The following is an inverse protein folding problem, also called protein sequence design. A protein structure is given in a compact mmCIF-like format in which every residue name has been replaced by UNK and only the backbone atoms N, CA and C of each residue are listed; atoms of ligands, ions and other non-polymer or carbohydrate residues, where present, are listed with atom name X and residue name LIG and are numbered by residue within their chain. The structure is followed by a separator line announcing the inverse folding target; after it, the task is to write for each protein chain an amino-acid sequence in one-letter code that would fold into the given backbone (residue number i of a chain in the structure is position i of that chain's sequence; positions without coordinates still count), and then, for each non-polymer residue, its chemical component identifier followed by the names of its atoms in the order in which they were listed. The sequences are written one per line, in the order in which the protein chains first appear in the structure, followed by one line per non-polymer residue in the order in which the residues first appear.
data_IF_928153511449
#
_entry.id   IF_928153511449
#
_cell.length_a   1.000
_cell.length_b   1.000
_cell.length_c   1.000
_cell.angle_alpha   90.00
_cell.angle_beta   90.00
_cell.angle_gamma   90.00
#
_symmetry.space_group_name_H-M   'P 1'
#
loop_
_entity.id
_entity.type
_entity.pdbx_description
1 polymer ?
#
# COMPACT_ATOMS: atom_id res chain seq x y z
N UNK A 1 -1.09 -36.08 18.90
CA UNK A 1 -0.26 -35.02 19.44
C UNK A 1 -0.20 -33.67 18.54
N UNK A 2 -0.80 -32.47 19.11
CA UNK A 2 -1.05 -31.61 18.24
C UNK A 2 0.45 -30.97 18.12
N UNK A 3 1.31 -30.89 16.39
CA UNK A 3 2.54 -30.46 16.60
C UNK A 3 2.26 -29.32 16.66
N UNK A 4 3.57 -28.57 17.23
CA UNK A 4 3.76 -27.05 17.50
C UNK A 4 4.65 -26.06 16.56
N UNK A 5 3.92 -26.00 15.86
CA UNK A 5 3.95 -24.45 14.66
C UNK A 5 4.99 -23.76 15.27
N UNK A 6 6.09 -23.59 14.08
CA UNK A 6 6.80 -22.37 14.36
C UNK A 6 6.09 -21.05 14.57
N UNK A 7 6.84 -20.22 16.06
CA UNK A 7 6.16 -19.33 16.30
C UNK A 7 6.34 -18.12 15.28
N UNK A 8 6.72 -18.07 14.30
CA UNK A 8 6.80 -16.89 13.19
C UNK A 8 5.56 -17.40 12.32
N UNK A 9 5.50 -18.35 12.09
CA UNK A 9 4.42 -19.17 11.11
C UNK A 9 3.20 -18.65 11.86
N UNK A 10 3.33 -18.92 13.09
CA UNK A 10 1.82 -18.64 13.99
C UNK A 10 1.40 -17.24 14.24
N UNK A 11 2.54 -16.25 14.50
CA UNK A 11 2.60 -15.22 14.41
C UNK A 11 2.12 -14.44 12.99
N UNK A 12 2.62 -14.70 11.99
CA UNK A 12 1.69 -14.51 10.80
C UNK A 12 0.94 -14.91 10.36
N UNK A 13 0.39 -16.48 10.53
CA UNK A 13 -1.25 -16.66 10.82
C UNK A 13 -2.46 -15.44 11.41
N UNK A 14 -2.07 -15.39 12.33
CA UNK A 14 -2.37 -14.50 13.19
C UNK A 14 -2.54 -12.93 12.91
N UNK A 15 -1.61 -12.19 11.81
CA UNK A 15 -1.34 -11.03 11.22
C UNK A 15 -2.50 -10.93 9.82
N UNK A 16 -2.17 -12.36 9.19
CA UNK A 16 -3.21 -12.50 8.36
C UNK A 16 -4.85 -12.73 8.53
N UNK A 17 -4.84 -13.73 9.47
CA UNK A 17 -5.99 -13.22 9.60
C UNK A 17 -7.60 -12.06 10.59
N UNK A 18 -6.45 -11.41 11.30
CA UNK A 18 -6.56 -10.15 11.91
C UNK A 18 -6.82 -8.53 10.59
N UNK A 19 -5.98 -8.97 9.53
CA UNK A 19 -6.28 -7.99 8.44
C UNK A 19 -7.27 -8.11 7.87
N UNK A 20 -7.59 -9.49 7.74
CA UNK A 20 -9.19 -10.11 7.06
C UNK A 20 -10.61 -9.41 7.93
N UNK A 21 -10.36 -10.05 9.50
CA UNK A 21 -11.26 -9.47 10.26
C UNK A 21 -11.74 -8.06 10.31
N UNK A 22 -10.60 -7.20 10.50
CA UNK A 22 -10.31 -5.71 10.16
C UNK A 22 -10.72 -5.07 8.88
N UNK A 23 -10.55 -5.45 7.79
CA UNK A 23 -11.19 -5.45 6.51
C UNK A 23 -12.75 -5.94 6.78
N UNK A 24 -13.28 -6.70 6.88
CA UNK A 24 -14.73 -7.25 6.90
C UNK A 24 -15.81 -6.53 7.69
N UNK A 25 -14.98 -6.28 9.46
CA UNK A 25 -15.78 -5.64 10.30
C UNK A 25 -15.41 -4.25 10.74
N UNK A 26 -14.61 -3.33 10.15
CA UNK A 26 -13.43 -2.63 10.60
C UNK A 26 -12.79 -2.32 11.90
N UNK A 27 -11.85 -1.27 12.36
CA UNK A 27 -11.26 -1.44 12.94
C UNK A 27 -12.21 -1.13 14.80
N UNK A 28 -13.01 -0.52 14.85
CA UNK A 28 -13.74 -0.02 16.02
C UNK A 28 -14.54 -1.41 16.70
N UNK A 29 -15.21 -2.37 15.84
CA UNK A 29 -15.94 -2.83 16.04
C UNK A 29 -15.56 -4.32 16.17
N UNK A 30 -14.06 -4.49 15.94
CA UNK A 30 -13.24 -5.75 15.79
C UNK A 30 -12.65 -6.13 17.24
N UNK A 31 -12.56 -7.39 17.98
CA UNK A 31 -12.25 -7.25 18.98
C UNK A 31 -10.89 -8.60 19.08
N UNK A 32 -10.04 -8.44 19.83
CA UNK A 32 -8.89 -9.69 19.91
C UNK A 32 -9.86 -11.23 20.18
N UNK A 33 -10.85 -10.99 20.34
CA UNK A 33 -11.48 -12.18 20.66
C UNK A 33 -12.15 -12.42 19.30
N UNK A 34 -12.38 -11.71 18.63
CA UNK A 34 -13.02 -11.76 17.18
C UNK A 34 -11.93 -12.75 16.43
N UNK A 35 -10.72 -11.84 16.59
CA UNK A 35 -9.42 -12.65 15.82
C UNK A 35 -8.54 -13.62 16.18
N UNK A 36 -8.89 -14.01 17.55
CA UNK A 36 -8.23 -15.18 18.18
C UNK A 36 -9.35 -16.45 17.49
N UNK A 37 -10.87 -16.36 17.17
CA UNK A 37 -11.73 -17.14 16.87
C UNK A 37 -11.56 -17.21 15.62
N UNK A 38 -11.19 -16.29 14.63
CA UNK A 38 -10.91 -16.42 13.14
C UNK A 38 -9.78 -16.88 12.90
N UNK A 39 -8.70 -17.27 13.46
CA UNK A 39 -7.25 -17.64 13.67
C UNK A 39 -7.28 -19.18 13.98
N UNK A 40 -8.55 -19.31 14.80
CA UNK A 40 -8.44 -21.40 15.33
C UNK A 40 -7.54 -20.74 16.47
N UNK A 41 -7.42 -19.75 17.57
CA UNK A 41 -6.15 -20.14 18.53
C UNK A 41 -6.99 -19.14 19.95
N UNK A 42 -6.48 -19.28 20.83
CA UNK A 42 -6.97 -18.97 21.99
C UNK A 42 -6.29 -17.49 22.22
N UNK A 43 -7.73 -16.81 22.79
CA UNK A 43 -7.42 -15.13 22.92
C UNK A 43 -5.52 -15.26 23.60
N UNK A 44 -5.55 -15.94 24.27
CA UNK A 44 -3.97 -15.68 25.54
C UNK A 44 -3.03 -15.63 24.51
N UNK A 45 -3.19 -16.51 23.19
CA UNK A 45 -2.25 -16.44 21.62
C UNK A 45 -1.94 -15.35 21.22
N UNK A 46 -2.90 -14.45 21.03
CA UNK A 46 -2.72 -13.33 20.41
C UNK A 46 -2.70 -12.24 21.69
N UNK A 47 -2.71 -12.32 22.77
CA UNK A 47 -2.02 -11.23 23.56
C UNK A 47 -0.60 -12.00 24.14
N UNK A 48 0.05 -12.81 23.65
CA UNK A 48 1.52 -13.67 23.70
C UNK A 48 1.89 -12.57 22.63
N UNK A 49 1.41 -12.86 21.29
CA UNK A 49 2.28 -11.77 20.40
C UNK A 49 2.31 -10.32 20.29
N UNK A 50 1.00 -9.76 20.47
CA UNK A 50 0.76 -8.37 20.36
C UNK A 50 -0.03 -7.91 21.94
N UNK A 51 0.35 -6.67 22.37
CA UNK A 51 0.07 -6.26 23.49
C UNK A 51 -1.80 -5.70 23.56
N UNK A 52 -2.11 -5.39 22.53
CA UNK A 52 -3.27 -5.40 22.22
C UNK A 52 -3.47 -5.19 20.67
N UNK A 53 -4.66 -4.92 20.19
CA UNK A 53 -5.66 -4.61 18.93
C UNK A 53 -4.90 -3.77 18.52
N UNK A 54 -4.91 -2.18 18.91
CA UNK A 54 -4.19 -1.29 18.11
C UNK A 54 -2.46 -1.90 17.24
N UNK A 55 -1.69 -2.34 18.60
CA UNK A 55 -0.25 -3.15 17.91
C UNK A 55 -0.75 -3.65 16.88
N UNK A 56 -1.75 -5.14 16.97
CA UNK A 56 -1.78 -6.05 15.87
C UNK A 56 -2.55 -5.45 14.72
N UNK A 57 -2.99 -4.56 14.51
CA UNK A 57 -3.92 -3.58 13.25
C UNK A 57 -2.52 -2.88 12.95
N UNK A 58 -1.74 -2.36 13.39
CA UNK A 58 -0.86 -1.77 12.64
C UNK A 58 0.14 -2.52 12.16
N UNK A 59 0.50 -3.08 12.93
CA UNK A 59 1.31 -4.51 12.08
C UNK A 59 0.91 -5.47 10.95
N UNK A 60 -0.87 -5.40 10.90
CA UNK A 60 -1.39 -5.88 9.65
C UNK A 60 -1.59 -4.66 8.49
N UNK A 61 -1.69 -3.60 9.07
CA UNK A 61 -1.84 -2.74 7.81
C UNK A 61 -0.30 -2.44 7.20
N UNK A 62 0.13 -2.36 8.13
CA UNK A 62 1.58 -1.60 7.91
C UNK A 62 2.38 -2.79 6.38
N UNK A 63 2.13 -4.16 7.13
CA UNK A 63 2.04 -5.21 6.62
C UNK A 63 1.47 -5.75 4.69
N UNK A 64 0.41 -5.38 4.95
CA UNK A 64 -0.28 -4.87 3.67
C UNK A 64 -0.29 -4.30 3.14
N UNK A 65 0.61 -2.90 3.62
CA UNK A 65 0.57 -1.63 2.60
C UNK A 65 1.62 -1.89 1.83
N UNK A 66 2.79 -2.52 2.35
CA UNK A 66 4.23 -3.23 1.76
C UNK A 66 3.69 -4.21 0.88
N UNK A 67 3.24 -5.19 0.95
CA UNK A 67 2.88 -6.14 -0.21
C UNK A 67 2.02 -5.18 -1.25
N UNK A 68 1.03 -4.31 -0.89
CA UNK A 68 0.67 -3.37 -2.14
C UNK A 68 1.38 -2.52 -2.86
N UNK A 69 2.71 -1.97 -2.21
CA UNK A 69 3.58 -1.34 -2.62
C UNK A 69 4.48 -1.94 -3.51
N UNK A 70 5.05 -3.01 -2.93
CA UNK A 70 6.16 -3.63 -3.47
C UNK A 70 6.34 -3.95 -5.25
N UNK A 71 5.14 -3.81 -6.18
CA UNK A 71 5.32 -3.86 -7.63
C UNK A 71 5.84 -2.54 -7.82
N UNK A 72 5.47 -1.42 -7.40
CA UNK A 72 5.28 -0.06 -7.71
C UNK A 72 7.15 0.32 -7.09
N UNK A 73 7.66 -0.32 -5.80
CA UNK A 73 8.90 -0.16 -5.35
C UNK A 73 10.02 -0.72 -6.37
N UNK A 74 9.86 -2.09 -6.65
CA UNK A 74 10.64 -2.55 -7.46
C UNK A 74 10.72 -1.88 -8.96
N UNK A 75 9.61 -1.29 -9.57
CA UNK A 75 9.56 -0.85 -11.23
C UNK A 75 10.29 0.88 -10.82
N UNK A 76 10.13 1.91 -9.47
CA UNK A 76 11.54 3.16 -9.26
C UNK A 76 12.52 2.38 -8.62
N UNK A 77 13.09 1.57 -8.32
CA UNK A 77 14.48 1.05 -8.36
C UNK A 77 15.15 0.49 -9.88
N UNK A 78 14.16 0.91 -10.95
CA UNK A 78 14.38 -0.12 -12.30
C UNK A 78 15.34 1.84 -12.81
N UNK A 79 15.45 2.46 -12.08
CA UNK A 79 16.63 3.11 -12.99
C UNK A 79 17.05 3.30 -14.67
N UNK A 80 17.08 2.50 -14.54
CA UNK A 80 17.06 2.03 -16.69
C UNK A 80 16.02 2.30 -17.12
N UNK A 81 15.19 1.92 -16.62
CA UNK A 81 13.82 2.69 -17.56
C UNK A 81 13.42 3.79 -17.67
N UNK A 82 13.31 4.71 -18.70
CA UNK A 82 12.73 5.87 -19.14
C UNK A 82 11.50 6.03 -18.75
N UNK A 83 11.17 7.44 -18.49
CA UNK A 83 9.67 7.47 -18.33
C UNK A 83 8.71 7.22 -18.72
N UNK A 84 8.98 6.99 -20.06
CA UNK A 84 7.77 6.42 -20.75
C UNK A 84 7.54 4.95 -20.77
N UNK A 85 8.90 4.04 -20.56
CA UNK A 85 9.06 3.35 -20.10
C UNK A 85 8.10 2.73 -19.00
N UNK A 86 8.31 3.40 -17.68
CA UNK A 86 7.97 3.54 -17.03
C UNK A 86 7.07 3.63 -16.05
N UNK A 87 6.38 4.22 -17.02
CA UNK A 87 4.66 5.20 -16.61
C UNK A 87 4.00 3.66 -17.70
N UNK A 88 4.50 3.35 -18.74
CA UNK A 88 3.41 2.44 -19.64
C UNK A 88 3.87 0.64 -18.27
N UNK A 89 4.28 0.80 -17.67
CA UNK A 89 4.65 -0.59 -16.69
C UNK A 89 3.56 -0.07 -15.44
N UNK A 90 4.10 0.99 -15.00
CA UNK A 90 3.29 1.90 -13.96
C UNK A 90 1.75 1.31 -13.76
N UNK A 91 0.63 1.93 -15.28
CA UNK A 91 -0.23 1.74 -15.57
C UNK A 91 -0.88 0.25 -15.65
N UNK A 92 0.11 -0.90 -16.09
CA UNK A 92 -0.31 -2.49 -15.86
C UNK A 92 -0.13 -2.77 -14.81
N UNK A 93 0.60 -2.19 -13.53
CA UNK A 93 0.88 -2.90 -11.94
C UNK A 93 -0.51 -1.94 -11.48
N UNK A 94 -0.72 -1.08 -12.23
CA UNK A 94 -2.30 -0.28 -10.97
C UNK A 94 -3.46 -1.02 -11.82
N UNK A 95 -3.35 -1.34 -13.02
CA UNK A 95 -4.68 -2.18 -13.63
C UNK A 95 -5.03 -3.28 -13.13
N UNK A 96 -3.69 -3.93 -12.81
CA UNK A 96 -3.27 -5.21 -12.17
C UNK A 96 -4.12 -5.46 -10.82
N UNK A 97 -3.61 -4.58 -9.83
CA UNK A 97 -3.41 -4.06 -8.74
C UNK A 97 -5.39 -4.17 -8.39
N UNK A 98 -6.07 -3.08 -9.24
CA UNK A 98 -7.48 -3.18 -9.55
C UNK A 98 -7.81 -4.30 -9.81
N UNK A 99 -7.55 -5.27 -9.87
CA UNK A 99 -8.12 -6.71 -10.16
C UNK A 99 -8.00 -7.33 -9.30
N UNK A 100 -6.96 -7.26 -8.37
CA UNK A 100 -6.20 -8.51 -7.64
C UNK A 100 -6.21 -8.17 -6.49
N UNK A 101 -6.05 -7.00 -6.01
CA UNK A 101 -5.87 -6.74 -4.10
C UNK A 101 -6.56 -7.92 -3.64
N UNK A 102 -6.11 -8.49 -2.67
CA UNK A 102 -6.53 -9.43 -1.78
C UNK A 102 -8.03 -8.90 -0.99
N UNK A 103 -7.71 -7.57 -0.49
CA UNK A 103 -9.03 -7.27 0.40
C UNK A 103 -9.85 -6.32 -0.16
N UNK A 104 -9.88 -5.80 -1.61
CA UNK A 104 -10.22 -4.57 -2.67
C UNK A 104 -11.82 -4.72 -2.16
N UNK A 105 -12.78 -5.45 -2.33
CA UNK A 105 -14.01 -5.63 -1.90
C UNK A 105 -14.38 -4.93 -0.38
N UNK A 106 -13.51 -4.66 0.47
CA UNK A 106 -13.43 -3.88 1.54
C UNK A 106 -12.97 -2.80 1.67
N UNK A 107 -12.08 -2.30 0.87
CA UNK A 107 -11.79 -1.02 0.57
C UNK A 107 -13.24 0.14 -0.01
N UNK A 108 -14.01 -0.30 -1.05
CA UNK A 108 -15.00 0.06 -1.24
C UNK A 108 -16.55 0.18 -0.17
N UNK A 109 -16.19 -0.65 1.36
CA UNK A 109 -17.23 -0.54 2.25
C UNK A 109 -17.17 0.24 2.67
N UNK A 110 -18.89 1.41 2.86
CA UNK A 110 -18.78 2.44 3.80
C UNK A 110 -18.68 2.07 5.62
N UNK A 111 -17.87 3.25 6.11
CA UNK A 111 -17.00 2.82 7.09
C UNK A 111 -15.49 2.27 7.57
N UNK A 112 -14.98 2.02 5.99
CA UNK A 112 -13.61 1.87 5.94
C UNK A 112 -12.62 2.95 5.55
N UNK A 113 -13.66 4.12 5.49
CA UNK A 113 -13.04 5.53 4.95
C UNK A 113 -10.74 5.85 6.31
N UNK A 114 -11.16 5.59 7.09
CA UNK A 114 -10.17 5.24 8.10
C UNK A 114 -8.65 4.44 8.02
N UNK A 115 -9.44 3.23 7.45
CA UNK A 115 -8.21 2.03 6.81
C UNK A 115 -7.49 2.82 5.81
N UNK A 116 -8.58 2.88 5.04
CA UNK A 116 -8.17 3.56 3.41
C UNK A 116 -7.05 4.65 3.41
N UNK A 117 -7.26 5.31 4.15
CA UNK A 117 -6.76 6.54 4.48
C UNK A 117 -5.19 6.05 4.97
N UNK A 118 -5.17 5.36 6.37
CA UNK A 118 -4.03 4.67 6.41
C UNK A 118 -3.29 3.81 6.14
N UNK A 119 -3.93 2.77 5.27
CA UNK A 119 -3.37 2.19 3.86
C UNK A 119 -2.24 2.58 3.10
N UNK A 120 -3.37 3.92 2.61
CA UNK A 120 -2.38 4.81 1.47
C UNK A 120 -1.46 5.56 2.26
N UNK A 121 -1.15 5.90 3.40
CA UNK A 121 -0.09 6.61 4.15
C UNK A 121 1.21 5.59 4.33
N UNK A 122 1.05 4.82 4.64
CA UNK A 122 1.94 3.87 4.78
C UNK A 122 2.60 3.15 3.33
N UNK A 123 1.64 3.25 2.30
CA UNK A 123 1.79 2.59 0.79
C UNK A 123 2.89 3.97 0.36
N UNK A 124 2.18 5.16 0.60
CA UNK A 124 3.15 6.45 0.33
C UNK A 124 4.74 6.22 0.97
N UNK A 125 4.73 5.94 1.86
CA UNK A 125 6.16 5.82 3.27
C UNK A 125 7.20 4.48 2.62
N UNK A 126 6.28 3.22 2.25
CA UNK A 126 7.25 2.30 1.66
C UNK A 126 7.79 2.85 0.10
N UNK A 127 6.94 3.38 -0.62
CA UNK A 127 7.36 4.39 -1.88
C UNK A 127 8.34 5.11 -2.02
N UNK A 128 8.02 5.98 -1.24
CA UNK A 128 9.05 7.43 -1.14
C UNK A 128 10.62 7.43 -1.43
N UNK A 129 11.30 6.38 -0.91
CA UNK A 129 12.34 6.17 -0.83
C UNK A 129 12.91 5.95 -2.53
N UNK A 130 12.09 5.03 -3.27
CA UNK A 130 12.77 4.17 -4.00
C UNK A 130 12.20 5.36 -5.74
N UNK A 131 11.19 6.38 -5.26
CA UNK A 131 10.47 6.72 -6.19
C UNK A 131 11.51 8.21 -6.31
N UNK A 132 11.44 8.64 -5.04
CA UNK A 132 12.65 9.40 -4.57
C UNK A 132 13.78 9.28 -5.43
N UNK A 133 14.64 7.96 -5.23
CA UNK A 133 15.77 7.89 -5.96
C UNK A 133 15.63 7.40 -7.18
N UNK A 134 14.31 7.36 -8.19
CA UNK A 134 14.10 7.41 -9.73
C UNK A 134 14.26 8.74 -10.40
N UNK A 135 13.19 9.55 -9.43
CA UNK A 135 13.06 11.65 -9.88
C UNK A 135 14.23 11.73 -10.22
N UNK A 136 15.89 11.86 -9.06
CA UNK A 136 17.47 12.26 -8.88
C UNK A 136 17.77 11.91 -9.88
N UNK A 137 17.35 10.61 -10.42
CA UNK A 137 18.41 9.83 -11.23
C UNK A 137 17.99 10.24 -12.80
N UNK A 138 16.74 10.81 -12.72
CA UNK A 138 16.02 11.27 -14.07
C UNK A 138 16.71 13.18 -14.21
N UNK A 139 16.85 14.03 -13.02
CA UNK A 139 17.25 15.01 -12.78
C UNK A 139 18.83 14.94 -13.52
N UNK A 140 19.55 14.27 -12.57
CA UNK A 140 21.09 13.82 -12.89
C UNK A 140 21.50 13.45 -14.46
N UNK A 141 20.28 13.15 -15.54
CA UNK A 141 20.44 12.83 -16.62
C UNK A 141 20.22 14.18 -17.55
N UNK A 142 19.56 15.04 -16.83
CA UNK A 142 18.88 16.51 -17.25
C UNK A 142 17.61 15.92 -18.43
N UNK A 143 17.06 15.15 -18.38
CA UNK A 143 15.68 14.60 -18.56
C UNK A 143 14.53 14.87 -17.89
N UNK A 144 14.75 15.80 -15.94
CA UNK A 144 13.53 16.45 -15.62
C UNK A 144 13.95 17.96 -14.82
N UNK A 145 13.06 18.65 -15.25
CA UNK A 145 13.09 20.55 -14.23
C UNK A 145 12.50 20.08 -13.60
N UNK A 146 12.92 19.98 -12.33
CA UNK A 146 12.79 19.41 -10.36
C UNK A 146 13.98 20.25 -9.77
N UNK A 147 13.74 20.99 -9.03
CA UNK A 147 14.27 22.59 -7.83
C UNK A 147 14.28 21.27 -6.96
N UNK A 148 13.48 20.62 -6.42
CA UNK A 148 13.83 19.36 -5.21
C UNK A 148 13.23 18.53 -5.39
N UNK A 149 13.63 17.61 -5.28
CA UNK A 149 13.34 15.99 -5.59
C UNK A 149 12.47 15.33 -3.81
N UNK A 150 13.04 16.20 -2.68
CA UNK A 150 12.09 15.60 -1.69
C UNK A 150 10.80 15.88 -1.55
N UNK A 151 10.31 17.51 -2.04
CA UNK A 151 9.30 18.31 -2.26
C UNK A 151 8.17 17.21 -2.82
N UNK A 152 9.32 17.36 -4.13
CA UNK A 152 7.89 17.17 -5.73
C UNK A 152 7.57 15.69 -5.43
N UNK A 153 8.59 14.81 -4.64
CA UNK A 153 8.28 13.06 -4.04
C UNK A 153 6.90 13.24 -3.45
N UNK A 154 6.55 13.86 -2.34
CA UNK A 154 5.83 14.03 -1.52
C UNK A 154 4.53 14.68 -1.98
N UNK A 155 4.77 15.54 -2.56
CA UNK A 155 3.65 16.20 -3.43
C UNK A 155 2.95 15.56 -4.62
N UNK A 156 3.81 15.10 -5.19
CA UNK A 156 3.91 13.68 -6.20
C UNK A 156 2.66 12.25 -5.56
N UNK A 157 3.27 12.03 -4.36
CA UNK A 157 2.78 10.63 -3.83
C UNK A 157 1.70 11.08 -3.24
N UNK A 158 1.27 12.26 -2.43
CA UNK A 158 0.11 12.52 -2.10
C UNK A 158 -0.88 12.72 -2.80
N UNK A 159 -1.05 13.39 -4.55
CA UNK A 159 -1.24 13.89 -5.43
C UNK A 159 -1.91 12.76 -6.33
N UNK A 160 -1.08 11.79 -6.35
CA UNK A 160 -1.68 10.29 -7.21
C UNK A 160 -2.57 9.91 -6.46
N UNK A 161 -2.25 9.59 -4.81
CA UNK A 161 -3.30 8.88 -3.85
C UNK A 161 -4.42 9.41 -4.39
N UNK A 162 -4.41 11.08 -3.98
CA UNK A 162 -5.90 11.49 -4.31
C UNK A 162 -6.88 11.36 -5.37
N UNK A 163 -5.98 11.08 -6.78
CA UNK A 163 -6.40 11.33 -7.63
C UNK A 163 -7.00 9.87 -8.09
N UNK A 164 -6.29 8.75 -7.60
CA UNK A 164 -6.34 7.28 -7.77
C UNK A 164 -7.78 6.96 -6.51
N UNK A 165 -8.03 8.11 -5.53
CA UNK A 165 -9.01 7.70 -4.75
C UNK A 165 -10.39 8.66 -5.57
N UNK A 166 -10.45 9.16 -6.55
CA UNK A 166 -11.42 10.11 -7.01
C UNK A 166 -12.46 9.08 -7.66
N UNK A 167 -13.90 9.18 -7.42
CA UNK A 167 -14.22 8.32 -7.64
C UNK A 167 -15.41 8.64 -8.82
N UNK A 168 -15.10 10.27 -9.29
CA UNK A 168 -15.80 10.94 -10.27
C UNK A 168 -15.44 9.81 -11.87
N UNK A 169 -13.83 9.45 -11.91
CA UNK A 169 -13.09 9.39 -12.94
C UNK A 169 -13.07 7.68 -12.76
N UNK A 170 -12.80 7.12 -14.61
CA UNK A 170 -12.45 5.77 -14.23
C UNK A 170 -11.07 5.72 -14.33
N UNK A 171 -10.33 4.27 -14.25
CA UNK A 171 -8.93 4.03 -13.97
C UNK A 171 -7.95 4.99 -14.90
N UNK A 172 -8.30 4.88 -16.61
CA UNK A 172 -8.01 5.03 -17.78
C UNK A 172 -7.65 6.44 -17.28
N UNK A 173 -8.71 7.39 -17.22
CA UNK A 173 -8.75 8.73 -17.41
C UNK A 173 -7.91 9.19 -16.19
N UNK A 174 -7.73 8.66 -15.00
CA UNK A 174 -6.80 8.83 -14.10
C UNK A 174 -5.45 9.02 -14.43
N UNK A 175 -4.74 7.38 -14.57
CA UNK A 175 -3.65 7.27 -15.03
C UNK A 175 -3.25 8.18 -16.42
N UNK A 176 -3.87 8.46 -16.87
CA UNK A 176 -3.64 9.57 -18.73
C UNK A 176 -3.79 11.14 -17.69
N UNK A 177 -4.50 11.20 -16.51
CA UNK A 177 -4.31 12.83 -15.90
C UNK A 177 -2.48 12.62 -15.58
N UNK A 178 -2.08 11.30 -14.57
CA UNK A 178 -1.00 11.04 -13.89
C UNK A 178 0.17 11.57 -14.91
N UNK A 179 0.13 10.71 -15.53
CA UNK A 179 0.97 10.46 -17.05
C UNK A 179 1.31 12.16 -17.68
N UNK A 180 0.06 12.72 -17.70
CA UNK A 180 0.21 14.08 -18.13
C UNK A 180 0.70 15.31 -17.58
N UNK A 181 0.86 14.89 -16.28
CA UNK A 181 1.40 15.64 -14.98
C UNK A 181 2.91 15.50 -14.95
N UNK A 182 3.29 14.21 -15.03
CA UNK A 182 4.50 13.53 -15.11
C UNK A 182 5.78 14.16 -16.15
N UNK A 183 5.11 14.70 -17.18
CA UNK A 183 5.47 14.76 -18.95
C UNK A 183 5.23 16.03 -19.16
N UNK A 184 4.69 17.06 -17.85
CA UNK A 184 4.93 18.30 -17.90
C UNK A 184 6.64 18.79 -16.90
N UNK A 185 6.99 17.98 -16.49
CA UNK A 185 8.52 18.26 -15.76
C UNK A 185 9.34 17.51 -16.67
N UNK A 186 9.40 16.85 -17.53
CA UNK A 186 9.94 16.39 -18.53
C UNK A 186 10.80 17.77 -19.55
N UNK A 187 12.09 17.58 -19.66
CA UNK A 187 13.31 18.73 -20.57
C UNK A 187 12.52 18.38 -21.94
#
# INVERSE_FOLDING_TARGET
MRVSKDPEIRKQEIIDVAMQVFAEKGYETTTMKDIAKAADVVPGLCYHYFKNKHELYETAVTQYARECSEPFVILFNRTDLSLDEITTKLEKVIKQGEENYKYKKFFDKSGNEIFNKRLEFYMGKEMEKSMKKYIQHRIDKDEFDIDDTDLFTKFFIGGQMAVMNCNKKDIDEKIEFLRGMLNKFKK
#
